data_IF_528273512008
#
_entry.id   IF_528273512008
#
_cell.length_a   1.000
_cell.length_b   1.000
_cell.length_c   1.000
_cell.angle_alpha   90.00
_cell.angle_beta   90.00
_cell.angle_gamma   90.00
#
_symmetry.space_group_name_H-M   'P 1'
#
loop_
_entity.id
_entity.type
_entity.pdbx_description
1 polymer ?
#
# COMPACT_ATOMS: atom_id res chain seq x y z
N UNK A 1 38.94 3.57 -23.03
CA UNK A 1 38.64 4.31 -21.93
C UNK A 1 37.46 4.83 -21.59
N UNK A 2 37.43 6.03 -22.20
CA UNK A 2 36.18 7.35 -22.35
C UNK A 2 35.00 6.50 -22.93
N UNK A 3 35.16 5.71 -23.84
CA UNK A 3 33.80 4.38 -24.90
C UNK A 3 32.86 3.83 -23.63
N UNK A 4 34.33 2.86 -22.76
CA UNK A 4 33.56 2.07 -21.60
C UNK A 4 32.83 2.85 -20.83
N UNK A 5 33.19 3.93 -20.21
CA UNK A 5 32.88 4.41 -19.25
C UNK A 5 31.26 4.79 -19.67
N UNK A 6 31.21 5.52 -21.07
CA UNK A 6 29.88 5.89 -21.92
C UNK A 6 28.84 4.71 -21.57
N UNK A 7 29.13 3.73 -22.25
CA UNK A 7 28.82 2.38 -21.92
C UNK A 7 28.09 2.33 -20.75
N UNK A 8 29.01 1.92 -19.80
CA UNK A 8 28.55 1.55 -18.44
C UNK A 8 27.48 2.61 -18.23
N UNK A 9 28.03 4.19 -18.36
CA UNK A 9 26.71 5.04 -17.88
C UNK A 9 25.36 4.30 -18.46
N UNK A 10 25.33 4.29 -19.79
CA UNK A 10 23.84 3.54 -20.30
C UNK A 10 23.22 2.27 -19.88
N UNK A 11 24.04 1.44 -19.63
CA UNK A 11 24.21 0.19 -18.95
C UNK A 11 23.13 0.23 -17.74
N UNK A 12 23.56 1.48 -17.07
CA UNK A 12 23.48 1.50 -15.65
C UNK A 12 21.93 2.32 -15.83
N UNK A 13 22.13 3.51 -16.87
CA UNK A 13 20.47 3.94 -16.64
C UNK A 13 19.28 2.87 -17.11
N UNK A 14 19.70 1.95 -18.00
CA UNK A 14 18.82 1.31 -18.54
C UNK A 14 18.42 0.39 -17.16
N UNK A 15 19.46 -0.33 -16.40
CA UNK A 15 19.16 -0.93 -15.61
C UNK A 15 18.19 -0.86 -14.21
N UNK A 16 18.81 0.56 -14.10
CA UNK A 16 17.63 1.33 -12.98
C UNK A 16 16.41 1.51 -13.62
N UNK A 17 16.08 2.39 -14.71
CA UNK A 17 14.44 1.91 -15.35
C UNK A 17 14.12 1.03 -15.28
N UNK A 18 14.53 0.14 -15.28
CA UNK A 18 13.78 -1.61 -15.43
C UNK A 18 13.33 -1.79 -14.21
N UNK A 19 14.79 -1.59 -13.24
CA UNK A 19 14.26 -1.83 -11.84
C UNK A 19 13.58 -1.14 -11.08
N UNK A 20 13.29 0.50 -11.62
CA UNK A 20 12.31 1.33 -10.76
C UNK A 20 10.69 0.58 -11.44
N UNK A 21 10.85 0.40 -12.71
CA UNK A 21 9.46 0.36 -13.41
C UNK A 21 8.63 -1.27 -13.21
N UNK A 22 9.69 -2.45 -12.61
CA UNK A 22 9.49 -3.30 -11.95
C UNK A 22 8.78 -2.87 -10.18
N UNK A 23 10.00 -1.94 -9.57
CA UNK A 23 9.39 -1.33 -8.20
C UNK A 23 7.89 -0.95 -8.44
N UNK A 24 7.58 0.00 -9.38
CA UNK A 24 6.09 0.23 -9.66
C UNK A 24 5.47 -0.10 -9.82
N UNK A 25 5.60 -1.01 -10.73
CA UNK A 25 4.31 -2.80 -10.97
C UNK A 25 4.04 -3.45 -9.29
N UNK A 26 5.57 -3.92 -8.82
CA UNK A 26 5.36 -4.59 -7.69
C UNK A 26 4.07 -4.04 -6.41
N UNK A 27 4.32 -2.42 -6.76
CA UNK A 27 3.68 -1.64 -5.03
C UNK A 27 1.85 -1.68 -5.80
N UNK A 28 2.27 -1.04 -6.84
CA UNK A 28 1.12 -1.41 -7.25
C UNK A 28 0.12 -2.24 -7.52
N UNK A 29 0.66 -3.80 -7.69
CA UNK A 29 0.09 -5.29 -7.54
C UNK A 29 -0.12 -5.36 -6.00
N UNK A 30 0.75 -4.93 -5.41
CA UNK A 30 0.66 -5.60 -3.57
C UNK A 30 -0.90 -4.59 -3.41
N UNK A 31 -0.51 -3.07 -3.37
CA UNK A 31 -2.07 -2.12 -2.45
C UNK A 31 -3.17 -2.72 -3.42
N UNK A 32 -3.12 -3.15 -4.67
CA UNK A 32 -4.34 -3.63 -5.14
C UNK A 32 -4.95 -5.76 -4.84
N UNK A 33 -4.11 -6.45 -4.13
CA UNK A 33 -3.98 -7.35 -3.67
C UNK A 33 -4.87 -7.19 -2.27
N UNK A 34 -4.11 -5.83 -1.56
CA UNK A 34 -4.73 -5.37 -0.07
C UNK A 34 -5.86 -5.04 -0.30
N UNK A 35 -6.04 -3.88 -0.97
CA UNK A 35 -7.58 -3.65 -1.58
C UNK A 35 -8.37 -4.42 -1.95
N UNK A 36 -8.79 -5.46 -3.02
CA UNK A 36 -9.44 -6.34 -2.94
C UNK A 36 -9.21 -7.50 -2.10
N UNK A 37 -8.56 -7.73 -1.12
CA UNK A 37 -8.54 -9.01 -0.03
C UNK A 37 -9.40 -8.55 0.96
N UNK A 38 -9.14 -7.46 1.44
CA UNK A 38 -9.70 -7.13 2.48
C UNK A 38 -11.02 -6.72 2.43
N UNK A 39 -11.68 -5.80 0.91
CA UNK A 39 -12.78 -5.87 0.92
C UNK A 39 -13.68 -6.91 0.42
N UNK A 40 -13.29 -7.60 -0.11
CA UNK A 40 -14.26 -9.19 -0.20
C UNK A 40 -14.04 -9.66 1.21
N UNK A 41 -12.94 -10.37 2.01
CA UNK A 41 -13.26 -10.68 3.59
C UNK A 41 -13.70 -10.09 4.10
N UNK A 42 -14.06 -8.68 3.84
CA UNK A 42 -15.05 -7.81 4.82
C UNK A 42 -16.18 -7.97 4.39
N UNK A 43 -16.26 -7.82 3.08
CA UNK A 43 -17.08 -7.99 2.39
C UNK A 43 -18.24 -9.80 2.48
N UNK A 44 -17.21 -10.61 2.59
CA UNK A 44 -17.73 -11.88 3.09
C UNK A 44 -18.07 -12.17 4.43
N UNK A 45 -17.38 -11.57 5.68
CA UNK A 45 -17.38 -11.34 6.78
C UNK A 45 -18.91 -10.84 7.37
N UNK A 46 -19.03 -9.84 6.80
CA UNK A 46 -20.01 -9.20 6.94
C UNK A 46 -21.54 -9.45 7.06
N UNK A 47 -21.62 -10.56 5.45
CA UNK A 47 -22.66 -11.67 4.79
C UNK A 47 -23.02 -12.45 5.45
N UNK A 48 -21.93 -13.07 5.73
CA UNK A 48 -22.36 -14.88 5.95
C UNK A 48 -21.76 -15.08 7.92
N UNK A 49 -21.38 -13.79 8.71
CA UNK A 49 -20.69 -14.27 9.61
C UNK A 49 -21.91 -15.02 10.68
N UNK A 50 -23.07 -14.73 10.69
CA UNK A 50 -24.56 -14.99 11.23
C UNK A 50 -24.91 -16.69 10.99
N UNK A 51 -24.41 -16.76 9.84
CA UNK A 51 -24.03 -18.36 9.25
C UNK A 51 -23.27 -19.40 9.86
N UNK A 52 -21.89 -18.61 10.06
CA UNK A 52 -20.46 -19.26 10.38
C UNK A 52 -21.09 -19.34 12.17
N UNK A 53 -21.77 -18.06 12.38
CA UNK A 53 -21.25 -18.43 14.42
C UNK A 53 -22.70 -17.95 14.82
N UNK A 54 -23.12 -18.63 15.42
CA UNK A 54 -24.47 -17.94 16.42
C UNK A 54 -24.42 -17.18 17.43
N UNK A 55 -24.79 -15.68 16.74
CA UNK A 55 -24.36 -14.30 17.47
C UNK A 55 -24.78 -14.24 19.21
N UNK A 56 -26.16 -14.61 19.21
CA UNK A 56 -26.52 -15.24 20.76
C UNK A 56 -25.47 -16.15 21.56
N UNK A 57 -24.47 -16.43 21.29
CA UNK A 57 -23.29 -17.65 22.06
C UNK A 57 -22.12 -17.01 21.17
N UNK A 58 -21.75 -15.50 21.20
CA UNK A 58 -20.63 -15.03 20.62
C UNK A 58 -19.95 -14.65 21.99
N UNK A 59 -18.58 -15.54 21.94
CA UNK A 59 -17.77 -15.13 22.46
C UNK A 59 -15.78 -14.04 22.01
N UNK A 60 -15.84 -13.12 22.72
CA UNK A 60 -14.40 -12.10 22.21
C UNK A 60 -15.61 -11.87 20.92
N UNK A 61 -16.24 -10.75 21.00
CA UNK A 61 -17.54 -10.19 19.79
C UNK A 61 -16.02 -8.79 19.53
N UNK A 62 -15.54 -8.21 20.61
CA UNK A 62 -14.13 -7.33 20.08
C UNK A 62 -13.54 -7.70 18.74
N UNK A 63 -12.80 -9.30 18.53
CA UNK A 63 -11.55 -9.51 18.00
C UNK A 63 -12.92 -9.41 16.39
N UNK A 64 -13.88 -9.70 16.42
CA UNK A 64 -14.15 -9.19 14.87
C UNK A 64 -14.63 -7.81 14.38
N UNK A 65 -14.86 -7.02 16.14
CA UNK A 65 -15.28 -5.88 15.62
C UNK A 65 -13.20 -4.96 15.25
N UNK A 66 -12.97 -5.17 15.60
CA UNK A 66 -11.23 -5.50 15.38
C UNK A 66 -10.94 -5.11 13.74
N UNK A 67 -11.13 -6.77 13.77
CA UNK A 67 -11.27 -7.50 12.30
C UNK A 67 -11.40 -6.43 11.61
N UNK A 68 -12.54 -5.90 11.49
CA UNK A 68 -13.68 -5.21 10.54
C UNK A 68 -12.56 -3.63 10.50
N UNK A 69 -12.56 -3.27 11.68
CA UNK A 69 -12.07 -1.86 11.78
C UNK A 69 -10.51 -2.11 10.80
N UNK A 70 -9.66 -3.01 11.41
CA UNK A 70 -8.46 -3.11 10.60
C UNK A 70 -8.69 -3.37 9.23
N UNK A 71 -9.41 -3.62 8.95
CA UNK A 71 -9.76 -3.97 7.23
C UNK A 71 -10.34 -2.65 6.58
N UNK A 72 -11.11 -2.15 7.10
CA UNK A 72 -11.36 -0.63 7.21
C UNK A 72 -10.60 0.18 6.86
N UNK A 73 -9.67 0.40 8.01
CA UNK A 73 -8.56 1.17 7.65
C UNK A 73 -7.37 0.64 6.88
N UNK A 74 -7.60 -0.35 6.46
CA UNK A 74 -6.35 -1.25 5.08
C UNK A 74 -7.10 -0.31 3.90
N UNK A 75 -8.07 -0.72 3.39
CA UNK A 75 -8.94 -0.39 2.12
C UNK A 75 -8.76 1.59 2.40
N UNK A 76 -8.84 2.36 3.18
CA UNK A 76 -9.27 3.69 3.54
C UNK A 76 -7.54 4.07 3.04
N UNK A 77 -6.47 3.32 3.67
CA UNK A 77 -5.31 3.90 3.56
C UNK A 77 -4.52 3.69 2.48
N UNK A 78 -4.89 2.64 1.46
CA UNK A 78 -4.52 2.64 0.09
C UNK A 78 -5.00 3.14 -0.92
N UNK A 79 -6.31 3.48 -0.85
CA UNK A 79 -6.90 4.50 -1.67
C UNK A 79 -6.63 5.63 -1.41
N UNK A 80 -6.46 6.61 -0.74
CA UNK A 80 -5.93 7.36 0.01
C UNK A 80 -4.54 7.40 -0.42
N UNK A 81 -3.42 6.54 -0.34
CA UNK A 81 -1.98 6.36 -0.99
C UNK A 81 -2.04 6.87 -2.41
N UNK A 82 -3.10 5.84 -3.14
CA UNK A 82 -3.21 6.24 -4.72
C UNK A 82 -3.26 7.71 -5.24
N UNK A 83 -4.41 8.17 -4.42
CA UNK A 83 -4.52 9.80 -4.05
C UNK A 83 -3.55 10.59 -4.19
N UNK A 84 -2.41 10.27 -3.13
CA UNK A 84 -1.29 11.21 -2.61
C UNK A 84 -0.15 10.71 -3.62
N UNK A 85 -0.13 9.70 -4.14
CA UNK A 85 1.23 9.10 -5.14
C UNK A 85 0.77 9.56 -6.22
N UNK A 86 -0.61 10.17 -7.19
CA UNK A 86 -0.77 10.98 -8.17
C UNK A 86 -0.08 12.58 -7.99
N UNK A 87 -0.33 13.19 -6.79
CA UNK A 87 0.00 14.22 -6.64
C UNK A 87 1.31 14.80 -6.23
N UNK A 88 2.27 13.32 -5.66
CA UNK A 88 3.65 13.22 -5.28
C UNK A 88 4.15 13.26 -6.88
N UNK A 89 3.62 11.83 -7.73
CA UNK A 89 3.85 12.23 -9.17
C UNK A 89 4.08 13.74 -9.73
N UNK A 90 3.21 14.33 -9.49
CA UNK A 90 2.73 15.96 -10.08
C UNK A 90 3.86 16.69 -9.89
N UNK A 91 3.75 16.64 -8.80
CA UNK A 91 5.30 17.73 -8.04
C UNK A 91 6.32 17.02 -8.19
N UNK A 92 6.60 15.88 -8.44
CA UNK A 92 8.22 15.53 -9.08
C UNK A 92 8.82 16.31 -10.11
N UNK A 93 7.41 15.63 -10.86
CA UNK A 93 7.92 16.27 -12.52
C UNK A 93 7.67 17.99 -12.83
N UNK A 94 7.16 18.92 -11.35
CA UNK A 94 7.34 20.15 -11.16
C UNK A 94 8.75 20.06 -10.93
N UNK A 95 9.37 19.60 -10.00
CA UNK A 95 10.41 19.54 -9.27
C UNK A 95 11.54 19.46 -10.61
N UNK A 96 11.28 18.60 -10.69
CA UNK A 96 12.18 17.60 -12.38
C UNK A 96 12.13 19.12 -13.67
N UNK A 97 11.29 19.73 -13.66
CA UNK A 97 10.82 20.93 -15.43
C UNK A 97 12.24 21.86 -14.36
N UNK A 98 11.84 22.57 -12.85
CA UNK A 98 12.29 23.55 -12.35
C UNK A 98 14.31 23.01 -12.69
N UNK A 99 14.62 22.36 -12.24
CA UNK A 99 16.01 21.74 -11.85
C UNK A 99 16.61 21.85 -13.66
N UNK A 100 16.07 20.86 -14.26
CA UNK A 100 16.70 20.95 -15.98
C UNK A 100 16.12 22.03 -16.92
N UNK A 101 14.91 22.54 -16.85
CA UNK A 101 14.54 23.78 -17.69
C UNK A 101 15.27 25.05 -17.27
N UNK A 102 14.64 24.65 -15.54
CA UNK A 102 14.63 26.59 -15.33
C UNK A 102 16.33 26.56 -14.63
N UNK A 103 16.97 25.40 -14.46
CA UNK A 103 18.09 25.63 -13.77
C UNK A 103 18.61 25.84 -12.50
N UNK A 104 17.10 25.96 -11.54
CA UNK A 104 17.39 26.14 -10.38
C UNK A 104 17.83 24.76 -9.52
N UNK A 105 18.80 24.45 -9.23
CA UNK A 105 19.67 23.69 -8.41
C UNK A 105 19.22 23.27 -7.24
N UNK A 106 18.64 23.96 -6.36
CA UNK A 106 18.06 23.82 -5.09
C UNK A 106 16.58 22.85 -5.27
N UNK A 107 15.96 22.58 -6.79
CA UNK A 107 14.87 21.59 -6.60
C UNK A 107 15.83 20.30 -7.05
N UNK A 108 16.98 19.79 -7.24
CA UNK A 108 17.69 18.77 -6.90
C UNK A 108 17.50 17.55 -5.81
N UNK A 109 17.80 18.32 -4.81
CA UNK A 109 17.48 17.96 -3.28
C UNK A 109 16.29 18.32 -2.30
N UNK A 110 15.07 19.12 -3.29
CA UNK A 110 14.32 18.92 -2.77
C UNK A 110 13.35 18.01 -2.46
N UNK A 111 12.83 17.75 -1.26
CA UNK A 111 12.26 16.31 -0.83
C UNK A 111 10.81 16.59 -1.37
N UNK A 112 10.05 15.40 -1.89
CA UNK A 112 8.91 15.13 -2.23
C UNK A 112 8.10 14.41 -0.64
N UNK A 113 7.79 15.74 -0.13
CA UNK A 113 7.21 15.16 1.22
C UNK A 113 5.73 14.13 0.82
N UNK A 114 5.42 14.67 -0.47
CA UNK A 114 3.76 13.25 -0.60
C UNK A 114 4.10 12.10 -1.14
N UNK A 115 5.70 11.88 -1.72
CA UNK A 115 6.34 10.58 -1.46
C UNK A 115 6.39 10.02 -0.40
N UNK A 116 6.79 10.57 0.18
CA UNK A 116 7.21 10.15 1.76
C UNK A 116 5.46 9.75 2.54
N UNK A 117 4.65 10.39 2.35
CA UNK A 117 3.46 9.83 2.93
C UNK A 117 2.69 8.84 2.34
N UNK A 118 2.61 8.96 0.98
CA UNK A 118 2.16 7.61 0.39
C UNK A 118 3.00 6.35 0.58
N UNK A 119 4.15 6.48 1.08
CA UNK A 119 5.09 5.17 1.60
C UNK A 119 4.65 4.91 2.80
N UNK A 120 4.41 6.10 3.85
CA UNK A 120 4.05 5.71 5.01
C UNK A 120 2.58 4.99 5.06
N UNK A 121 1.11 5.16 4.17
CA UNK A 121 0.02 4.88 4.03
C UNK A 121 0.48 3.10 3.51
N UNK A 122 0.95 3.47 2.42
CA UNK A 122 1.75 1.80 2.09
C UNK A 122 1.86 0.64 2.92
N UNK A 123 2.51 1.39 3.98
CA UNK A 123 2.87 0.40 5.06
C UNK A 123 2.22 0.25 6.12
N UNK A 124 1.26 0.95 6.52
CA UNK A 124 0.50 0.91 7.38
C UNK A 124 -0.69 0.25 7.01
N UNK A 125 -0.92 -0.24 5.35
CA UNK A 125 -2.02 -0.51 5.11
C UNK A 125 -1.95 -1.71 4.97
N UNK A 126 -0.42 -2.32 4.76
CA UNK A 126 -0.02 -4.13 5.04
C UNK A 126 -0.48 -4.40 6.21
N UNK A 127 0.01 -3.43 7.42
CA UNK A 127 0.13 -3.72 8.71
C UNK A 127 -1.57 -3.89 9.41
N UNK A 128 -2.65 -2.63 9.05
CA UNK A 128 -3.91 -3.32 9.34
C UNK A 128 -4.33 -4.65 8.92
N UNK A 129 -3.88 -4.79 7.50
CA UNK A 129 -4.46 -6.11 6.61
C UNK A 129 -4.16 -7.38 7.59
N UNK A 130 -3.21 -7.19 7.64
CA UNK A 130 -2.55 -8.72 8.64
C UNK A 130 -3.11 -8.57 9.66
N UNK A 131 -3.59 -7.44 10.95
CA UNK A 131 -4.20 -7.34 12.03
C UNK A 131 -5.34 -7.85 11.72
N UNK A 132 -6.11 -7.83 10.99
CA UNK A 132 -7.48 -8.19 10.20
C UNK A 132 -7.80 -9.56 9.81
N UNK A 133 -6.98 -10.26 9.06
CA UNK A 133 -6.85 -11.56 8.84
C UNK A 133 -6.45 -12.06 10.37
N UNK A 134 -5.52 -11.91 11.44
CA UNK A 134 -5.38 -12.32 12.38
C UNK A 134 -6.29 -12.76 13.38
N UNK A 135 -6.57 -11.34 13.69
CA UNK A 135 -7.96 -10.99 15.00
C UNK A 135 -9.12 -12.49 13.69
N UNK A 136 -9.30 -12.56 12.62
CA UNK A 136 -10.26 -12.95 12.10
C UNK A 136 -10.58 -14.35 12.37
N UNK A 137 -9.40 -14.98 12.23
CA UNK A 137 -9.14 -16.26 12.17
C UNK A 137 -9.21 -16.76 13.90
N UNK A 138 -8.79 -15.87 14.45
CA UNK A 138 -8.59 -15.93 16.25
C UNK A 138 -9.97 -16.00 16.50
N UNK A 139 -10.88 -15.20 16.35
CA UNK A 139 -12.48 -15.08 16.45
C UNK A 139 -13.14 -16.02 16.16
N UNK A 140 -13.13 -16.78 14.39
CA UNK A 140 -13.70 -17.78 14.20
C UNK A 140 -13.19 -19.14 14.86
N UNK A 141 -11.88 -19.52 15.18
CA UNK A 141 -11.04 -20.51 15.64
C UNK A 141 -12.22 -21.09 17.13
N UNK A 142 -12.22 -19.37 17.98
CA UNK A 142 -12.20 -19.54 19.55
C UNK A 142 -14.13 -20.05 19.31
N UNK A 143 -14.71 -19.68 18.65
CA UNK A 143 -16.13 -20.12 18.16
C UNK A 143 -16.30 -20.97 17.55
N UNK A 144 -15.66 -21.56 16.43
CA UNK A 144 -16.41 -22.89 16.46
C UNK A 144 -15.48 -24.14 16.74
N UNK A 145 -14.91 -23.76 17.84
CA UNK A 145 -14.12 -25.08 18.83
C UNK A 145 -15.00 -25.20 20.13
N UNK A 146 -15.83 -24.02 20.21
CA UNK A 146 -16.63 -23.79 21.62
C UNK A 146 -17.80 -23.83 21.39
#
# INVERSE_FOLDING_TARGET
>A
MADDMEERKTIYGNTRQDLLTRNLSNSEKYDNAILTLSTGILAISLAFIKDIVPLNKVSYIYLLITSWISFGLAIVSTLVSFRLSQLAINRQLKYAEKYYLDKEDEYLKKENRLAKYTEYLNYTSGIFFVAGIVTTILFVSINISG
#
